data_IF_050806895314
#
_entry.id   IF_050806895314
#
_cell.length_a   1.000
_cell.length_b   1.000
_cell.length_c   1.000
_cell.angle_alpha   90.00
_cell.angle_beta   90.00
_cell.angle_gamma   90.00
#
_symmetry.space_group_name_H-M   'P 1'
#
loop_
_entity.id
_entity.type
_entity.pdbx_description
1 polymer ?
#
# COMPACT_ATOMS: atom_id res chain seq x y z
N UNK A 1 -15.78 1.52 7.84
CA UNK A 1 -15.36 -0.02 8.36
C UNK A 1 -16.37 -0.28 9.28
N UNK A 2 -16.19 -1.44 9.37
CA UNK A 2 -17.28 -2.09 10.45
C UNK A 2 -15.86 -2.86 11.77
N UNK A 3 -16.30 -3.08 12.88
CA UNK A 3 -15.68 -3.37 13.84
C UNK A 3 -15.56 -5.07 13.58
N UNK A 4 -16.28 -6.16 13.39
CA UNK A 4 -15.85 -7.40 12.88
C UNK A 4 -15.86 -7.99 11.76
N UNK A 5 -15.44 -8.98 11.13
CA UNK A 5 -15.16 -9.33 9.69
C UNK A 5 -16.96 -9.79 9.14
N UNK A 6 -17.27 -10.29 10.24
CA UNK A 6 -18.74 -10.39 9.96
C UNK A 6 -19.40 -9.44 9.35
N UNK A 7 -19.49 -8.34 9.69
CA UNK A 7 -20.32 -7.32 9.29
C UNK A 7 -20.23 -6.73 7.85
N UNK A 8 -19.01 -7.42 7.02
CA UNK A 8 -18.49 -6.30 6.15
C UNK A 8 -19.28 -7.35 4.54
N UNK A 9 -19.63 -8.21 5.11
CA UNK A 9 -20.19 -9.30 4.36
C UNK A 9 -22.03 -8.00 3.90
N UNK A 10 -22.78 -8.03 5.13
CA UNK A 10 -23.83 -7.82 4.73
C UNK A 10 -23.63 -6.59 4.66
N UNK A 11 -22.73 -5.63 4.65
CA UNK A 11 -22.42 -4.22 3.89
C UNK A 11 -22.33 -4.31 3.08
N UNK A 12 -20.85 -4.73 2.05
CA UNK A 12 -20.71 -5.43 0.78
C UNK A 12 -21.28 -6.16 -0.05
N UNK A 13 -22.93 -6.74 0.55
CA UNK A 13 -23.68 -7.11 -0.19
C UNK A 13 -24.96 -5.76 -0.75
N UNK A 14 -25.05 -4.64 -0.19
CA UNK A 14 -25.81 -3.63 -0.31
C UNK A 14 -24.87 -2.59 -1.20
N UNK A 15 -23.71 -2.62 -1.01
CA UNK A 15 -23.07 -2.20 -1.99
C UNK A 15 -22.43 -2.07 -3.17
N UNK A 16 -22.56 -3.41 -4.07
CA UNK A 16 -22.19 -3.89 -4.55
C UNK A 16 -23.55 -4.96 -5.25
N UNK A 17 -24.41 -4.90 -4.89
CA UNK A 17 -25.94 -6.06 -5.26
C UNK A 17 -25.25 -7.23 -5.45
N UNK A 18 -25.84 -7.29 -6.75
CA UNK A 18 -25.68 -9.11 -7.39
C UNK A 18 -24.26 -9.17 -7.95
N UNK A 19 -23.23 -7.92 -8.42
CA UNK A 19 -22.00 -8.47 -8.44
C UNK A 19 -21.10 -9.28 -8.04
N UNK A 20 -21.29 -9.61 -7.08
CA UNK A 20 -20.20 -10.10 -6.00
C UNK A 20 -21.29 -11.50 -5.87
N UNK A 21 -20.73 -12.94 -5.63
CA UNK A 21 -20.90 -13.56 -5.11
C UNK A 21 -20.31 -13.89 -3.39
N UNK A 22 -21.07 -13.18 -2.43
CA UNK A 22 -20.74 -13.32 -1.19
C UNK A 22 -21.34 -14.27 -0.25
N UNK A 23 -21.88 -15.19 -0.89
CA UNK A 23 -21.96 -16.43 -0.18
C UNK A 23 -21.47 -17.09 1.25
N UNK A 24 -21.95 -17.72 1.88
CA UNK A 24 -21.10 -18.05 2.75
C UNK A 24 -20.40 -19.47 2.39
N UNK A 25 -19.22 -19.65 2.60
CA UNK A 25 -18.16 -21.27 1.92
C UNK A 25 -17.65 -21.34 3.24
N UNK A 26 -17.99 -22.53 3.38
CA UNK A 26 -16.66 -23.30 4.07
C UNK A 26 -15.30 -23.15 3.89
N UNK A 27 -14.65 -22.55 4.88
CA UNK A 27 -13.49 -22.61 4.99
C UNK A 27 -12.19 -23.59 5.77
N UNK A 28 -11.38 -23.32 4.89
CA UNK A 28 -10.13 -24.30 5.49
C UNK A 28 -9.01 -23.93 5.78
N UNK A 29 -8.22 -23.75 6.40
CA UNK A 29 -6.60 -23.23 6.71
C UNK A 29 -6.01 -23.88 5.91
N UNK A 30 -6.01 -25.49 5.55
CA UNK A 30 -5.04 -25.96 4.86
C UNK A 30 -5.12 -26.03 3.37
N UNK A 31 -6.66 -25.27 2.95
CA UNK A 31 -6.15 -24.85 1.39
C UNK A 31 -5.52 -23.26 1.33
N UNK A 32 -5.43 -22.80 2.21
CA UNK A 32 -4.55 -21.38 2.30
C UNK A 32 -3.06 -21.07 2.32
N UNK A 33 -2.75 -20.46 1.23
CA UNK A 33 -1.69 -19.96 1.25
C UNK A 33 -1.38 -18.64 1.73
N UNK A 34 -0.53 -18.90 3.40
CA UNK A 34 -0.03 -17.50 3.39
C UNK A 34 1.47 -16.74 3.23
N UNK A 35 1.36 -15.91 2.69
CA UNK A 35 3.13 -14.79 2.14
C UNK A 35 2.87 -13.60 3.07
N UNK A 36 3.75 -13.52 3.88
CA UNK A 36 4.00 -12.24 4.66
C UNK A 36 5.14 -11.89 4.37
N UNK A 37 5.11 -9.99 4.12
CA UNK A 37 6.88 -9.63 4.14
C UNK A 37 6.46 -8.06 5.61
N UNK A 38 7.58 -8.02 6.22
CA UNK A 38 7.86 -7.47 7.12
C UNK A 38 8.41 -5.60 6.89
N UNK A 39 8.74 -5.64 6.20
CA UNK A 39 9.26 -4.38 5.53
C UNK A 39 9.48 -4.45 3.67
N UNK A 40 8.91 -3.54 3.17
CA UNK A 40 8.87 -3.44 1.54
C UNK A 40 10.45 -3.23 1.26
N UNK A 41 11.25 -2.15 2.24
CA UNK A 41 12.67 -1.76 1.65
C UNK A 41 12.35 -0.64 1.08
N UNK A 42 11.24 0.35 0.67
CA UNK A 42 11.12 1.38 0.52
C UNK A 42 11.76 2.86 0.45
N UNK A 43 12.53 3.32 0.17
CA UNK A 43 13.47 4.68 0.54
C UNK A 43 12.93 5.59 1.03
N UNK A 44 11.60 5.74 0.38
CA UNK A 44 10.70 6.85 0.86
C UNK A 44 9.58 6.49 2.11
N UNK A 45 9.74 4.50 2.43
CA UNK A 45 9.06 4.37 3.68
C UNK A 45 9.66 4.96 4.93
N UNK A 46 9.08 5.28 6.32
CA UNK A 46 9.50 4.90 7.56
C UNK A 46 9.41 3.67 7.53
N UNK A 47 10.32 3.14 8.86
CA UNK A 47 10.54 1.60 9.50
C UNK A 47 9.52 1.82 9.88
N UNK A 48 8.86 0.27 10.28
CA UNK A 48 7.77 -0.22 10.74
C UNK A 48 8.21 -0.33 12.31
N UNK A 49 7.44 0.03 13.08
CA UNK A 49 7.08 0.04 14.63
C UNK A 49 7.16 -1.43 15.09
N UNK A 50 7.92 -1.70 16.06
CA UNK A 50 8.04 -3.39 16.48
C UNK A 50 6.81 -3.55 16.74
N UNK A 51 5.53 -2.81 16.87
CA UNK A 51 4.28 -2.97 17.84
C UNK A 51 3.74 -3.86 16.77
N UNK A 52 4.00 -3.31 15.35
CA UNK A 52 3.24 -3.47 14.08
C UNK A 52 4.02 -5.06 14.02
N UNK A 53 5.15 -5.13 14.10
CA UNK A 53 6.02 -6.21 13.84
C UNK A 53 5.32 -7.68 14.81
N UNK A 54 5.29 -7.00 16.07
CA UNK A 54 4.84 -7.94 16.61
C UNK A 54 3.56 -8.75 16.45
N UNK A 55 2.40 -7.60 16.16
CA UNK A 55 1.25 -7.57 15.63
C UNK A 55 1.18 -8.98 14.63
N UNK A 56 1.90 -8.45 13.42
CA UNK A 56 2.19 -9.72 12.02
C UNK A 56 2.79 -10.97 11.93
N UNK A 57 3.75 -11.27 14.28
CA UNK A 57 3.92 -12.19 14.03
C UNK A 57 3.48 -12.92 14.80
N UNK A 58 2.41 -12.84 15.59
CA UNK A 58 1.01 -13.25 16.24
C UNK A 58 0.11 -13.81 15.05
N UNK A 59 -0.39 -13.03 14.16
CA UNK A 59 -1.09 -13.34 12.72
C UNK A 59 -0.27 -14.74 12.05
N UNK A 60 0.81 -13.98 11.73
CA UNK A 60 2.03 -15.53 11.03
C UNK A 60 1.97 -16.96 11.90
N UNK A 61 1.82 -16.56 13.48
CA UNK A 61 1.89 -17.78 14.21
C UNK A 61 0.62 -18.37 13.81
N UNK A 62 -0.35 -17.48 14.18
CA UNK A 62 -2.13 -17.96 14.38
C UNK A 62 -2.16 -18.74 12.84
N UNK A 63 -1.86 -18.53 11.80
CA UNK A 63 -1.99 -19.29 10.25
C UNK A 63 -1.15 -20.61 9.96
N UNK A 64 0.10 -20.09 11.09
CA UNK A 64 0.79 -21.43 10.85
C UNK A 64 0.45 -22.62 12.48
N UNK A 65 -0.26 -22.21 12.89
CA UNK A 65 -0.95 -22.87 14.13
C UNK A 65 -2.43 -23.51 13.44
N UNK A 66 -2.27 -23.28 13.00
CA UNK A 66 -4.35 -23.52 11.91
C UNK A 66 -3.52 -24.66 10.58
N UNK A 67 -2.15 -24.79 10.60
CA UNK A 67 -2.16 -25.50 9.49
C UNK A 67 -2.34 -24.78 7.90
N UNK A 68 -2.33 -23.47 7.78
CA UNK A 68 -1.67 -23.12 5.92
C UNK A 68 -0.64 -23.74 6.01
N UNK A 69 -0.24 -23.32 4.94
CA UNK A 69 1.22 -23.07 4.37
C UNK A 69 1.67 -21.39 4.36
N UNK A 70 2.40 -21.27 5.48
CA UNK A 70 2.85 -19.75 5.51
C UNK A 70 4.65 -19.68 5.28
N UNK A 71 4.88 -18.59 4.50
CA UNK A 71 5.83 -18.13 3.92
C UNK A 71 6.53 -16.71 3.82
N UNK A 72 7.75 -16.60 4.26
CA UNK A 72 7.98 -15.13 3.96
C UNK A 72 8.49 -14.37 2.65
N UNK A 73 8.11 -13.62 2.01
CA UNK A 73 8.29 -13.11 0.59
C UNK A 73 9.72 -12.89 0.95
N UNK A 74 10.26 -13.16 -0.39
CA UNK A 74 11.45 -13.22 -0.73
C UNK A 74 11.99 -11.64 -1.30
N UNK A 75 12.52 -11.47 -0.51
CA UNK A 75 13.56 -9.74 -0.53
C UNK A 75 14.34 -9.53 -0.97
N UNK A 76 15.12 -10.31 -1.43
CA UNK A 76 16.95 -10.59 -2.10
C UNK A 76 16.68 -9.77 -2.95
N UNK A 77 17.93 -8.60 -3.01
CA UNK A 77 18.37 -7.97 -4.26
C UNK A 77 18.76 -9.01 -5.38
N UNK A 78 18.69 -9.23 -6.53
CA UNK A 78 19.29 -10.11 -7.52
C UNK A 78 18.93 -11.34 -7.54
N UNK A 79 17.85 -12.00 -7.05
CA UNK A 79 17.36 -13.07 -7.31
C UNK A 79 16.26 -13.18 -8.29
N UNK A 80 16.52 -13.71 -9.11
CA UNK A 80 15.20 -13.92 -10.18
C UNK A 80 13.58 -14.08 -9.82
N UNK A 81 13.57 -14.82 -8.55
CA UNK A 81 12.02 -15.15 -7.76
C UNK A 81 12.00 -14.20 -6.94
N UNK A 82 12.82 -13.16 -6.69
CA UNK A 82 12.45 -12.39 -5.64
C UNK A 82 11.51 -11.43 -6.30
N UNK A 83 10.51 -10.54 -4.90
CA UNK A 83 9.68 -9.82 -5.23
C UNK A 83 10.62 -8.17 -4.47
N UNK A 84 11.59 -8.04 -4.38
CA UNK A 84 12.27 -7.00 -4.24
C UNK A 84 11.87 -5.43 -4.77
N UNK A 85 11.46 -5.48 -6.43
CA UNK A 85 10.60 -4.76 -6.92
C UNK A 85 9.62 -4.17 -6.08
N UNK A 86 9.20 -4.42 -5.34
CA UNK A 86 7.90 -4.41 -4.14
C UNK A 86 8.58 -2.69 -3.63
N UNK A 87 10.09 -2.82 -3.09
CA UNK A 87 10.34 -1.60 -2.89
C UNK A 87 10.27 -0.42 -3.47
N UNK A 88 9.76 -0.31 -4.61
CA UNK A 88 9.11 0.60 -5.83
C UNK A 88 7.50 1.15 -5.55
N UNK A 89 6.81 0.27 -4.39
CA UNK A 89 5.41 0.43 -4.35
C UNK A 89 4.97 2.18 -3.85
N UNK A 90 5.47 2.90 -3.36
CA UNK A 90 5.30 4.09 -3.46
C UNK A 90 5.40 4.71 -4.63
N UNK A 91 6.17 4.74 -5.37
CA UNK A 91 6.92 5.05 -6.69
C UNK A 91 5.26 4.66 -7.83
N UNK A 92 4.94 3.51 -7.79
CA UNK A 92 4.13 2.61 -8.05
C UNK A 92 2.61 3.46 -8.24
N UNK A 93 2.10 3.37 -7.08
CA UNK A 93 1.42 4.51 -6.39
C UNK A 93 1.11 5.76 -6.93
N UNK A 94 2.34 6.52 -6.69
CA UNK A 94 2.32 8.02 -7.30
C UNK A 94 2.34 8.32 -8.88
N UNK A 95 2.77 6.62 -9.58
CA UNK A 95 2.58 6.76 -10.94
C UNK A 95 1.21 6.66 -11.28
N UNK A 96 0.53 5.84 -10.66
CA UNK A 96 -1.11 5.31 -10.91
C UNK A 96 -1.73 6.35 -10.75
N UNK A 97 -2.01 7.20 -9.75
CA UNK A 97 -2.68 8.74 -9.41
C UNK A 97 -2.08 9.91 -10.31
N UNK A 98 -1.18 9.30 -11.92
CA UNK A 98 -0.97 10.75 -12.49
C UNK A 98 -1.72 10.26 -13.51
N UNK A 99 -2.97 10.88 -13.71
CA UNK A 99 -4.04 11.01 -14.74
C UNK A 99 -3.50 12.26 -15.32
N UNK A 100 -3.01 12.14 -16.98
CA UNK A 100 -3.20 13.61 -18.06
C UNK A 100 -4.30 14.15 -17.94
N UNK A 101 -5.12 13.60 -17.80
CA UNK A 101 -6.97 14.05 -17.77
C UNK A 101 -7.29 15.10 -17.27
N UNK A 102 -6.52 14.85 -15.85
CA UNK A 102 -6.87 15.27 -14.14
C UNK A 102 -6.09 16.31 -14.10
N UNK A 103 -6.75 17.43 -12.99
CA UNK A 103 -5.55 18.27 -12.13
C UNK A 103 -5.07 17.29 -11.53
N UNK A 104 -3.36 18.26 -11.85
CA UNK A 104 -2.70 17.59 -10.34
C UNK A 104 -3.05 17.75 -9.72
N UNK A 105 -2.75 16.83 -8.34
CA UNK A 105 -2.86 17.04 -7.47
C UNK A 105 -2.44 18.04 -6.66
N UNK A 106 -1.42 18.94 -6.76
CA UNK A 106 -1.06 20.24 -6.31
C UNK A 106 -2.08 21.56 -6.65
N UNK A 107 -2.90 21.37 -7.84
CA UNK A 107 -4.19 22.22 -8.09
C UNK A 107 -5.18 21.41 -7.04
N UNK A 108 -5.47 20.24 -6.93
CA UNK A 108 -6.42 19.71 -6.10
C UNK A 108 -6.39 20.06 -4.86
N UNK A 109 -5.25 20.65 -4.16
CA UNK A 109 -5.04 20.98 -2.82
C UNK A 109 -4.67 22.33 -2.84
N UNK A 110 -4.60 23.18 -3.56
CA UNK A 110 -4.88 24.52 -4.12
C UNK A 110 -5.90 25.50 -4.55
N UNK A 111 -7.01 24.17 -4.27
CA UNK A 111 -8.25 24.61 -4.92
C UNK A 111 -8.60 25.66 -6.13
N UNK A 112 -7.69 25.23 -6.85
CA UNK A 112 -7.17 25.86 -8.73
C UNK A 112 -6.16 26.93 -7.65
N UNK A 113 -6.13 27.70 -6.60
CA UNK A 113 -5.41 28.82 -6.96
C UNK A 113 -3.75 28.60 -6.81
N UNK A 114 -2.78 29.88 -7.23
CA UNK A 114 -1.82 29.61 -7.75
C UNK A 114 -0.86 29.83 -6.26
N UNK A 115 -0.30 28.53 -6.38
CA UNK A 115 0.29 28.17 -5.06
C UNK A 115 1.58 27.84 -5.50
N UNK A 116 2.89 28.28 -4.81
CA UNK A 116 4.36 27.83 -4.77
C UNK A 116 4.62 26.98 -3.95
N UNK A 117 4.42 25.38 -4.71
CA UNK A 117 4.61 24.19 -3.42
C UNK A 117 6.26 24.48 -3.12
N UNK A 118 6.90 24.93 -3.19
CA UNK A 118 8.31 25.21 -2.24
C UNK A 118 8.94 25.81 -1.35
N UNK A 119 7.52 27.07 -1.86
CA UNK A 119 7.62 28.08 -0.55
C UNK A 119 6.81 27.42 0.54
N UNK A 120 5.97 27.21 0.08
CA UNK A 120 4.85 26.61 1.07
C UNK A 120 5.32 25.20 1.97
N UNK A 121 6.03 24.34 1.85
CA UNK A 121 6.84 23.51 2.30
C UNK A 121 8.20 23.91 3.16
N UNK A 122 8.60 25.31 2.58
CA UNK A 122 9.52 26.10 3.18
C UNK A 122 8.83 25.96 4.70
N UNK A 123 7.44 27.19 4.41
CA UNK A 123 6.40 27.41 5.77
C UNK A 123 5.93 26.46 6.20
N UNK A 124 6.32 24.97 6.00
CA UNK A 124 5.69 23.65 7.09
C UNK A 124 7.23 23.72 7.63
N UNK A 125 8.16 24.12 6.98
CA UNK A 125 9.31 23.62 7.76
C UNK A 125 9.74 24.32 8.98
N UNK A 126 9.16 25.83 8.92
CA UNK A 126 9.63 26.86 10.09
C UNK A 126 8.33 26.94 10.62
N UNK A 127 7.00 26.15 10.82
CA UNK A 127 6.01 25.71 11.36
C UNK A 127 4.93 27.26 10.86
N UNK A 128 5.24 27.67 9.92
CA UNK A 128 4.49 29.12 9.87
C UNK A 128 3.49 28.50 8.84
N UNK A 129 3.17 27.18 8.40
CA UNK A 129 2.11 27.02 7.80
C UNK A 129 0.88 26.63 8.45
N UNK A 130 -0.36 27.38 7.82
CA UNK A 130 -1.46 27.45 8.79
C UNK A 130 -2.76 26.93 7.47
N UNK A 131 -2.08 26.77 6.13
CA UNK A 131 -3.27 25.67 4.88
C UNK A 131 -2.99 24.46 4.12
N UNK A 132 -1.56 24.55 4.52
CA UNK A 132 -1.01 23.35 3.81
C UNK A 132 0.08 22.17 4.41
N UNK A 133 -0.15 20.84 4.64
CA UNK A 133 0.70 19.68 5.29
C UNK A 133 1.83 19.40 4.14
N UNK A 134 2.78 19.23 5.31
CA UNK A 134 4.22 18.78 4.15
C UNK A 134 4.11 17.94 3.47
N UNK A 135 3.47 16.82 3.64
CA UNK A 135 3.02 15.53 2.94
C UNK A 135 2.81 15.47 1.76
N UNK A 136 1.19 16.15 1.58
CA UNK A 136 0.66 16.33 0.78
C UNK A 136 1.14 17.39 -0.45
N UNK A 137 2.16 18.45 -0.26
CA UNK A 137 3.01 19.26 -1.14
C UNK A 137 4.08 18.02 -1.45
N UNK A 138 4.64 17.19 -0.98
CA UNK A 138 5.45 17.04 -1.58
C UNK A 138 4.90 15.54 -2.65
N UNK A 139 4.17 14.89 -2.33
CA UNK A 139 3.30 14.02 -2.66
C UNK A 139 3.02 14.31 -4.25
N UNK A 140 2.58 15.73 -4.42
CA UNK A 140 1.91 16.64 -5.55
C UNK A 140 3.48 17.10 -5.91
N UNK A 141 4.74 17.14 -5.44
CA UNK A 141 5.76 17.61 -6.46
C UNK A 141 5.85 16.25 -6.82
N UNK A 142 6.52 15.35 -6.10
CA UNK A 142 6.94 13.86 -6.78
C UNK A 142 5.87 13.42 -7.95
N UNK A 143 4.22 13.67 -7.88
CA UNK A 143 3.48 13.59 -8.72
C UNK A 143 4.27 13.58 -9.90
N UNK A 144 4.31 15.17 -10.13
CA UNK A 144 5.01 16.32 -11.17
C UNK A 144 5.82 15.88 -11.99
N UNK A 145 7.13 15.68 -11.25
CA UNK A 145 8.16 14.72 -11.12
C UNK A 145 8.14 13.46 -11.94
N UNK A 146 7.41 12.57 -10.73
CA UNK A 146 7.07 11.04 -11.41
C UNK A 146 6.39 10.49 -12.91
N UNK A 147 5.74 11.84 -13.20
CA UNK A 147 5.77 11.86 -14.89
C UNK A 147 6.26 11.62 -15.58
N UNK A 148 7.67 11.70 -15.38
CA UNK A 148 9.20 11.47 -15.74
C UNK A 148 10.09 10.65 -15.83
N UNK A 149 9.23 10.17 -14.51
CA UNK A 149 9.92 8.60 -14.30
C UNK A 149 9.66 7.53 -14.71
N UNK A 150 7.97 7.51 -15.37
CA UNK A 150 7.35 6.84 -16.01
C UNK A 150 7.89 5.93 -17.61
N UNK A 151 8.92 5.76 -17.22
CA UNK A 151 9.93 5.10 -18.46
C UNK A 151 9.07 4.06 -18.68
N UNK A 152 9.63 3.65 -19.68
CA UNK A 152 9.49 1.94 -20.29
C UNK A 152 10.08 1.04 -19.14
N UNK A 153 11.23 1.32 -18.51
CA UNK A 153 11.77 0.28 -17.55
C UNK A 153 10.72 0.91 -16.40
N UNK A 154 10.27 1.42 -16.06
CA UNK A 154 9.37 1.56 -14.85
C UNK A 154 8.07 0.74 -15.00
N UNK A 155 7.73 0.99 -16.40
CA UNK A 155 6.55 -0.34 -16.71
C UNK A 155 6.19 -1.28 -16.48
N UNK A 156 7.94 -1.55 -17.60
CA UNK A 156 8.20 -3.03 -17.48
C UNK A 156 8.08 -4.01 -16.26
N UNK A 157 8.77 -2.95 -15.47
CA UNK A 157 9.16 -3.49 -13.49
C UNK A 157 7.88 -3.54 -13.01
N UNK A 158 6.47 -3.18 -13.19
CA UNK A 158 5.61 -2.78 -12.74
C UNK A 158 4.76 -3.89 -12.97
N UNK A 159 4.60 -4.28 -14.63
CA UNK A 159 3.90 -5.38 -14.91
C UNK A 159 4.28 -6.51 -14.57
N UNK A 160 5.83 -6.84 -14.26
CA UNK A 160 6.75 -8.07 -14.00
C UNK A 160 6.05 -8.13 -12.72
N UNK A 161 6.36 -7.34 -11.97
CA UNK A 161 6.13 -7.01 -10.40
C UNK A 161 4.25 -7.91 -10.15
N UNK A 162 3.35 -7.23 -10.66
CA UNK A 162 2.16 -6.86 -10.97
C UNK A 162 1.91 -9.12 -11.15
N UNK A 163 2.40 -9.36 -11.76
CA UNK A 163 1.97 -10.78 -12.82
C UNK A 163 2.95 -11.63 -11.95
N UNK A 164 4.36 -11.39 -10.92
CA UNK A 164 4.82 -12.21 -10.43
C UNK A 164 3.59 -12.10 -9.45
N UNK A 165 3.07 -11.25 -8.36
CA UNK A 165 2.21 -11.57 -7.17
C UNK A 165 1.01 -11.86 -7.58
N UNK A 166 0.01 -12.04 -8.74
CA UNK A 166 -0.67 -12.59 -9.34
C UNK A 166 -0.80 -14.41 -9.45
N UNK A 167 0.18 -14.15 -9.96
CA UNK A 167 1.39 -15.83 -10.07
C UNK A 167 1.03 -16.57 -8.44
N UNK A 168 1.32 -15.70 -7.63
CA UNK A 168 2.06 -16.01 -6.26
C UNK A 168 0.96 -16.68 -5.35
N UNK A 169 0.02 -15.64 -5.76
CA UNK A 169 -1.30 -15.71 -4.74
C UNK A 169 -2.45 -16.33 -5.50
N UNK A 170 -2.84 -16.38 -6.89
CA UNK A 170 -3.48 -17.46 -7.14
C UNK A 170 -4.74 -17.29 -6.94
N UNK A 171 -5.31 -18.44 -6.82
CA UNK A 171 -6.92 -18.06 -6.12
C UNK A 171 -7.22 -18.69 -4.82
N UNK A 172 -6.25 -19.11 -3.97
CA UNK A 172 -6.12 -19.22 -2.40
C UNK A 172 -4.83 -18.79 -1.86
N UNK A 173 -4.44 -17.67 -2.24
CA UNK A 173 -3.22 -17.17 -1.54
C UNK A 173 -3.47 -15.46 -0.94
N UNK A 174 -2.81 -15.58 0.09
CA UNK A 174 -3.02 -14.25 1.03
C UNK A 174 -1.59 -13.51 1.00
N UNK A 175 -1.37 -12.13 1.22
CA UNK A 175 -0.16 -11.07 1.21
C UNK A 175 -0.65 -10.94 3.03
N UNK A 176 0.54 -11.00 3.58
CA UNK A 176 0.20 -10.07 5.22
C UNK A 176 0.95 -9.16 4.72
N UNK A 177 0.94 -8.15 5.12
CA UNK A 177 1.79 -6.59 5.16
C UNK A 177 1.31 -6.07 6.12
N UNK A 178 2.65 -4.64 6.68
CA UNK A 178 2.06 -4.13 7.98
C UNK A 178 1.26 -2.88 6.73
N UNK A 179 0.10 -2.19 7.28
CA UNK A 179 -0.39 -1.04 6.80
C UNK A 179 0.00 0.28 6.98
N UNK A 180 0.60 0.55 7.74
CA UNK A 180 1.43 2.11 8.03
C UNK A 180 2.91 1.10 8.87
N UNK A 181 3.49 2.15 8.84
CA UNK A 181 4.80 2.53 9.55
C UNK A 181 4.69 2.55 11.18
N UNK A 182 4.03 3.69 11.58
CA UNK A 182 3.44 3.93 12.91
C UNK A 182 2.14 3.55 13.22
N UNK A 183 2.46 3.12 14.84
CA UNK A 183 0.97 3.13 15.59
C UNK A 183 0.24 4.56 15.70
N UNK A 184 -0.91 4.41 15.30
CA UNK A 184 -1.74 5.79 15.87
C UNK A 184 -1.71 6.75 16.88
N UNK A 185 -1.08 7.78 16.79
CA UNK A 185 -0.89 8.28 18.37
C UNK A 185 -1.98 8.88 18.57
N UNK A 186 -3.04 9.01 19.36
CA UNK A 186 -3.68 9.46 20.16
C UNK A 186 -3.44 10.09 20.78
N UNK A 187 -3.73 11.38 20.52
CA UNK A 187 -3.28 12.54 21.01
C UNK A 187 -4.14 12.84 21.96
N UNK A 188 -4.40 12.40 23.57
CA UNK A 188 -4.79 12.58 24.78
C UNK A 188 -4.76 14.31 24.88
#
# INVERSE_FOLDING_TARGET
MCRYACDLRPMLKVMTGDKLDLTEKPFNYSDLNVYYLRDLGDPLALPVDVEILNGLDKMVKHFIDNGTRTLELNMKKGDPNSFYDFRFATLFWLAAIHDPEMPSYLELISYGEKMNPYSELIKCMIGKQSRYAAGPLVVGMVQKFGSKLLTKDFFDKWNKTRANLHRLLGNNGVLLCPISSEVGKFFL
#
